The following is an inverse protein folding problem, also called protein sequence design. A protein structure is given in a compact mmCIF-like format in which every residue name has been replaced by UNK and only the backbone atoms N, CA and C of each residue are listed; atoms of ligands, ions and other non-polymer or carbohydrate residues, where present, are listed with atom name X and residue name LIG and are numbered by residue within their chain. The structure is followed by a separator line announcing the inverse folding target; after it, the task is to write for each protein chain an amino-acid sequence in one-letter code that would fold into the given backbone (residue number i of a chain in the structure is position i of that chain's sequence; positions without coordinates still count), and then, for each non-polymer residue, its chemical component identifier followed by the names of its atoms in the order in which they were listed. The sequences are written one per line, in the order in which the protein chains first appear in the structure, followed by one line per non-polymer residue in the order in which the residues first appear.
data_IF_253194983808
#
_entry.id   IF_253194983808
#
_cell.length_a   1.000
_cell.length_b   1.000
_cell.length_c   1.000
_cell.angle_alpha   90.00
_cell.angle_beta   90.00
_cell.angle_gamma   90.00
#
_symmetry.space_group_name_H-M   'P 1'
#
loop_
_entity.id
_entity.type
_entity.pdbx_description
1 polymer ?
#
# COMPACT_ATOMS: atom_id res chain seq x y z
N UNK A 1 -1.48 17.46 17.74
CA UNK A 1 -1.09 18.62 16.57
C UNK A 1 -0.58 17.33 15.94
N UNK A 2 0.74 16.99 16.09
CA UNK A 2 1.19 15.66 15.41
C UNK A 2 0.36 14.57 15.11
N UNK A 3 -0.36 14.19 15.75
CA UNK A 3 -1.22 12.76 16.13
C UNK A 3 -2.05 13.16 14.72
N UNK A 4 -2.90 14.32 14.74
CA UNK A 4 -4.11 14.38 14.09
C UNK A 4 -3.32 14.80 12.61
N UNK A 5 -2.04 15.49 12.49
CA UNK A 5 -1.59 15.83 10.99
C UNK A 5 -1.44 14.45 10.21
N UNK A 6 -0.96 13.40 11.40
CA UNK A 6 -1.07 11.61 10.90
C UNK A 6 -1.90 11.22 10.36
N UNK A 7 -3.30 11.26 11.19
CA UNK A 7 -4.15 10.85 11.21
C UNK A 7 -5.42 11.51 9.65
N UNK A 8 -4.56 12.32 9.29
CA UNK A 8 -5.12 13.09 8.06
C UNK A 8 -5.07 12.21 6.74
N UNK A 9 -3.90 11.31 7.04
CA UNK A 9 -3.06 10.84 5.70
C UNK A 9 -3.93 9.58 4.96
N UNK A 10 -4.13 8.98 5.80
CA UNK A 10 -5.05 7.67 5.78
C UNK A 10 -6.22 7.99 5.02
N UNK A 11 -6.75 9.34 4.85
CA UNK A 11 -8.13 9.49 4.18
C UNK A 11 -8.07 9.70 2.71
N UNK A 12 -6.40 9.70 2.37
CA UNK A 12 -5.88 9.22 0.80
C UNK A 12 -6.09 8.22 -0.01
N UNK A 13 -6.41 7.38 0.70
CA UNK A 13 -6.46 6.00 0.35
C UNK A 13 -8.04 5.65 0.45
N UNK A 14 -8.33 4.78 -0.41
CA UNK A 14 -9.70 3.72 -0.79
C UNK A 14 -10.25 3.24 0.70
N UNK A 15 -11.55 3.71 1.11
CA UNK A 15 -12.52 4.11 0.18
C UNK A 15 -12.56 5.09 0.25
N UNK A 16 -12.20 6.44 0.64
CA UNK A 16 -12.42 7.77 0.87
C UNK A 16 -11.61 8.48 -0.43
N UNK A 17 -10.30 8.26 -0.47
CA UNK A 17 -9.70 8.60 -2.19
C UNK A 17 -9.88 10.29 -1.66
N UNK A 18 -9.40 10.82 -1.11
CA UNK A 18 -9.15 12.14 -0.72
C UNK A 18 -7.35 12.43 -0.50
N UNK A 19 -6.92 12.37 -1.74
CA UNK A 19 -5.57 12.58 -2.09
C UNK A 19 -4.98 13.41 -1.61
N UNK A 20 -5.59 14.95 -1.63
CA UNK A 20 -5.28 16.30 -0.70
C UNK A 20 -5.13 16.35 0.37
N UNK A 21 -5.65 15.12 1.20
CA UNK A 21 -5.56 15.07 2.67
C UNK A 21 -4.18 14.05 3.08
N UNK A 22 -3.61 12.94 1.84
CA UNK A 22 -2.08 12.81 2.24
C UNK A 22 -0.90 13.97 2.02
N UNK A 23 -1.25 14.81 0.92
CA UNK A 23 -0.53 16.12 0.69
C UNK A 23 -0.44 16.98 1.44
N UNK A 24 -1.57 17.58 2.44
CA UNK A 24 -1.80 18.29 3.33
C UNK A 24 -1.15 17.76 4.47
N UNK A 25 -1.05 16.45 5.17
CA UNK A 25 -0.42 15.48 5.85
C UNK A 25 1.03 16.09 5.76
N UNK A 26 1.54 15.68 4.80
CA UNK A 26 3.13 15.70 4.72
C UNK A 26 3.45 17.15 4.58
N UNK A 27 2.70 17.86 4.14
CA UNK A 27 3.18 19.63 4.22
C UNK A 27 3.07 19.98 5.95
N UNK A 28 1.85 19.68 6.95
CA UNK A 28 1.73 19.78 8.35
C UNK A 28 2.93 19.56 8.67
N UNK A 29 3.56 17.85 8.35
CA UNK A 29 4.73 16.84 9.03
C UNK A 29 5.95 18.01 8.58
N UNK A 30 6.20 18.69 7.41
CA UNK A 30 7.60 19.14 7.54
C UNK A 30 7.06 20.47 7.99
N UNK A 31 6.13 21.54 8.58
CA UNK A 31 6.29 22.59 9.28
C UNK A 31 6.30 22.45 10.71
N UNK A 32 5.75 20.64 11.65
CA UNK A 32 5.92 20.53 12.45
C UNK A 32 7.33 20.28 12.96
N UNK A 33 7.78 19.15 11.88
CA UNK A 33 9.58 19.30 12.13
C UNK A 33 10.70 20.24 11.69
N UNK A 34 9.91 21.55 11.01
CA UNK A 34 10.94 22.33 10.83
C UNK A 34 11.74 23.37 11.77
N UNK A 35 13.18 23.41 11.90
CA UNK A 35 13.85 24.05 12.52
C UNK A 35 13.50 23.13 14.39
N UNK A 36 13.11 22.41 14.67
CA UNK A 36 13.14 20.83 15.81
C UNK A 36 14.55 20.30 15.81
N UNK A 37 15.05 20.30 16.97
CA UNK A 37 16.15 19.50 17.36
C UNK A 37 15.73 18.15 17.16
N UNK A 38 16.81 17.31 16.86
CA UNK A 38 16.65 15.95 16.59
C UNK A 38 16.05 15.24 17.06
N UNK A 39 15.74 15.16 18.65
CA UNK A 39 15.13 14.67 19.54
C UNK A 39 13.68 14.87 19.86
N UNK A 40 13.75 15.86 19.48
CA UNK A 40 12.18 16.58 19.55
C UNK A 40 11.55 16.20 18.55
N UNK A 41 12.39 16.23 16.74
CA UNK A 41 11.60 15.74 15.56
C UNK A 41 11.43 14.28 15.83
N UNK A 42 11.96 13.18 16.63
CA UNK A 42 11.93 11.71 16.47
C UNK A 42 10.68 11.66 17.52
N UNK A 43 10.05 12.69 18.24
CA UNK A 43 8.98 12.73 19.38
C UNK A 43 7.68 13.05 18.23
N UNK A 44 7.99 14.20 17.33
CA UNK A 44 6.90 14.43 16.63
C UNK A 44 6.67 13.68 15.71
N UNK A 45 7.60 12.88 14.96
CA UNK A 45 7.82 12.11 14.37
C UNK A 45 6.68 10.65 14.87
N UNK A 46 7.23 10.15 16.07
CA UNK A 46 6.21 9.11 16.36
C UNK A 46 5.10 9.48 16.82
N UNK A 47 4.47 10.05 17.34
CA UNK A 47 3.23 10.70 17.16
C UNK A 47 2.34 11.24 16.19
N UNK A 48 3.06 11.48 14.92
CA UNK A 48 2.57 11.99 13.92
C UNK A 48 2.09 10.45 12.81
N UNK A 49 3.24 9.41 13.69
CA UNK A 49 3.28 8.05 12.56
C UNK A 49 2.51 7.40 13.64
N UNK A 50 1.61 7.65 14.99
CA UNK A 50 0.95 7.07 15.52
C UNK A 50 -0.46 7.64 15.04
N UNK A 51 -0.86 8.66 14.42
CA UNK A 51 -2.02 8.66 13.83
C UNK A 51 -2.28 8.51 12.72
N UNK A 52 -0.97 8.16 11.58
CA UNK A 52 -1.19 7.89 10.19
C UNK A 52 -1.28 5.74 10.32
N UNK A 53 -0.58 5.53 11.75
CA UNK A 53 -1.33 4.32 11.62
C UNK A 53 -2.33 3.37 11.93
N UNK A 54 -2.33 4.84 13.20
CA UNK A 54 -4.07 4.19 14.11
C UNK A 54 -4.83 4.39 13.62
N UNK A 55 -5.48 5.31 12.69
CA UNK A 55 -6.27 5.56 11.45
C UNK A 55 -6.28 4.41 10.40
N UNK A 56 -4.84 4.31 9.79
CA UNK A 56 -4.76 3.57 8.39
C UNK A 56 -4.68 2.05 8.37
N UNK A 57 -4.52 1.28 9.60
CA UNK A 57 -4.27 -0.11 9.97
C UNK A 57 -5.11 -0.48 11.12
N UNK A 58 -6.54 0.41 11.38
CA UNK A 58 -7.27 0.19 12.50
C UNK A 58 -7.88 -1.38 12.36
N UNK A 59 -8.68 -1.92 10.81
CA UNK A 59 -8.43 -2.60 10.59
C UNK A 59 -7.91 -4.08 10.88
N UNK A 60 -6.54 -3.98 11.72
CA UNK A 60 -5.80 -4.80 12.37
C UNK A 60 -6.48 -5.14 13.51
N UNK A 61 -7.48 -4.51 14.19
CA UNK A 61 -8.07 -4.98 15.34
C UNK A 61 -9.12 -5.84 15.23
N UNK A 62 -9.79 -5.71 13.73
CA UNK A 62 -10.77 -6.56 13.96
C UNK A 62 -10.30 -7.93 13.33
N UNK A 63 -9.00 -7.59 12.67
CA UNK A 63 -8.68 -9.05 12.04
C UNK A 63 -8.43 -10.32 13.35
N UNK A 64 -7.56 -9.57 14.00
CA UNK A 64 -7.19 -10.40 15.61
C UNK A 64 -8.05 -10.26 16.23
N UNK A 65 -9.28 -9.89 16.57
CA UNK A 65 -10.38 -10.09 17.66
C UNK A 65 -11.35 -10.88 16.95
N UNK A 66 -12.15 -10.96 15.57
CA UNK A 66 -13.00 -11.69 14.85
C UNK A 66 -12.16 -12.63 14.23
N UNK A 67 -11.45 -12.59 13.54
CA UNK A 67 -10.72 -14.02 12.61
C UNK A 67 -9.91 -14.64 13.56
N UNK A 68 -8.69 -13.92 14.17
CA UNK A 68 -7.70 -14.57 15.17
C UNK A 68 -8.56 -15.24 16.47
N UNK A 69 -9.75 -14.61 16.91
CA UNK A 69 -10.48 -15.09 18.48
C UNK A 69 -9.69 -14.56 19.57
N UNK A 70 -8.84 -13.72 19.14
CA UNK A 70 -8.68 -13.46 20.51
C UNK A 70 -9.64 -12.39 21.55
N UNK A 71 -9.93 -11.90 22.81
CA UNK A 71 -10.40 -11.70 23.43
C UNK A 71 -9.81 -9.54 23.11
N UNK A 72 -11.16 -9.27 23.08
CA UNK A 72 -11.34 -7.69 22.77
C UNK A 72 -9.89 -6.69 23.19
N UNK A 73 -10.14 -6.76 24.85
CA UNK A 73 -8.90 -5.96 24.88
C UNK A 73 -7.49 -7.11 24.94
N UNK A 74 -7.09 -7.77 24.49
CA UNK A 74 -5.87 -8.47 23.93
C UNK A 74 -5.31 -7.92 22.72
N UNK A 75 -6.58 -8.18 21.99
CA UNK A 75 -6.87 -7.72 20.28
C UNK A 75 -6.45 -5.99 20.20
N UNK A 76 -7.01 -5.54 21.34
CA UNK A 76 -6.55 -3.59 21.68
C UNK A 76 -5.12 -3.39 21.83
N UNK A 77 -4.47 -4.14 22.72
CA UNK A 77 -2.92 -4.16 22.86
C UNK A 77 -2.17 -4.57 21.83
N UNK A 78 -2.59 -5.82 21.14
CA UNK A 78 -1.80 -6.07 20.30
C UNK A 78 -1.78 -5.17 19.22
N UNK A 79 -2.80 -4.45 18.66
CA UNK A 79 -3.13 -3.06 17.92
C UNK A 79 -2.24 -2.29 18.29
N UNK A 80 -2.23 -2.17 18.99
CA UNK A 80 -1.94 -0.53 19.74
C UNK A 80 -0.79 -0.83 19.81
N UNK A 81 0.61 -1.73 20.20
CA UNK A 81 1.62 -2.46 20.03
C UNK A 81 2.63 -2.12 18.69
N UNK A 82 1.41 -3.04 17.75
CA UNK A 82 1.85 -2.95 16.31
C UNK A 82 1.74 -1.55 15.58
N UNK A 83 0.77 -0.52 16.17
CA UNK A 83 0.33 1.17 15.40
C UNK A 83 1.84 1.43 16.13
N UNK A 84 2.43 1.63 17.54
CA UNK A 84 3.44 2.02 18.30
C UNK A 84 5.09 1.55 17.58
N UNK A 85 5.07 0.46 17.33
CA UNK A 85 6.13 0.17 16.35
C UNK A 85 6.06 0.66 14.73
N UNK A 86 5.41 0.35 14.10
CA UNK A 86 5.13 0.93 13.29
C UNK A 86 5.53 3.07 12.57
N UNK A 87 4.49 3.44 13.94
CA UNK A 87 5.09 4.59 13.92
C UNK A 87 7.13 4.59 14.38
N UNK A 88 7.61 4.45 14.92
CA UNK A 88 8.88 4.06 15.04
C UNK A 88 9.79 4.69 13.58
N UNK A 89 9.17 4.41 12.61
CA UNK A 89 9.70 4.26 11.36
C UNK A 89 9.57 6.29 11.18
N UNK A 90 8.50 6.96 11.23
CA UNK A 90 8.40 7.97 11.34
C UNK A 90 9.26 8.96 11.85
N UNK A 91 9.65 8.16 13.33
CA UNK A 91 10.45 8.71 14.49
C UNK A 91 11.75 8.20 13.51
N UNK A 92 12.23 7.47 13.45
CA UNK A 92 13.86 7.38 12.81
C UNK A 92 14.26 8.77 11.69
N UNK A 93 12.69 8.62 10.81
CA UNK A 93 12.22 9.12 9.42
C UNK A 93 12.83 10.93 10.09
N UNK A 94 12.42 11.77 10.96
CA UNK A 94 12.55 12.93 11.52
C UNK A 94 13.61 12.82 12.30
N UNK A 95 14.70 12.07 13.03
CA UNK A 95 16.00 12.00 13.33
C UNK A 95 16.46 12.24 12.63
N UNK A 96 16.24 11.05 11.55
CA UNK A 96 17.55 11.55 10.81
C UNK A 96 17.53 12.38 9.89
N UNK A 97 16.71 13.12 9.11
CA UNK A 97 16.26 14.31 8.43
C UNK A 97 17.00 15.52 9.20
N UNK A 98 16.30 15.64 10.68
CA UNK A 98 17.11 16.75 10.97
C UNK A 98 18.09 16.56 11.70
N UNK A 99 18.49 15.40 11.87
CA UNK A 99 20.42 15.49 12.00
C UNK A 99 21.25 15.64 10.98
N UNK A 100 20.87 15.41 9.79
CA UNK A 100 21.23 15.21 8.52
C UNK A 100 21.50 16.34 7.93
N UNK A 101 20.26 17.49 7.70
CA UNK A 101 19.61 18.26 7.49
C UNK A 101 20.84 19.19 6.59
N UNK A 102 21.32 19.51 5.69
CA UNK A 102 22.28 20.13 4.82
C UNK A 102 21.33 21.63 4.22
N UNK A 103 21.65 22.74 4.75
CA UNK A 103 20.97 23.80 4.28
C UNK A 103 20.30 24.37 2.39
N UNK A 104 21.60 23.45 1.94
CA UNK A 104 21.27 23.25 0.13
C UNK A 104 20.24 22.32 -0.14
N UNK A 105 20.40 20.82 0.78
CA UNK A 105 19.95 19.90 0.49
C UNK A 105 18.47 19.30 1.41
N UNK A 106 17.79 20.23 2.10
CA UNK A 106 16.75 20.24 3.20
C UNK A 106 15.65 19.77 2.57
N UNK A 107 15.03 20.18 1.63
CA UNK A 107 13.86 19.56 0.82
C UNK A 107 13.63 18.16 0.34
N UNK A 108 14.97 18.12 -0.26
CA UNK A 108 15.09 16.88 -1.07
C UNK A 108 15.87 15.75 0.06
N UNK A 109 16.28 16.33 1.10
CA UNK A 109 16.97 15.09 1.67
C UNK A 109 15.43 15.00 2.62
N UNK A 110 14.44 15.61 2.83
CA UNK A 110 13.19 15.40 3.34
C UNK A 110 12.56 14.50 2.83
N UNK A 111 12.52 14.58 1.11
CA UNK A 111 11.78 13.41 0.98
C UNK A 111 12.52 12.09 0.50
N UNK A 112 13.77 11.98 0.62
CA UNK A 112 14.97 11.25 0.73
C UNK A 112 14.71 10.53 2.02
N UNK A 113 14.58 11.25 3.28
CA UNK A 113 14.69 10.40 4.33
C UNK A 113 13.10 9.63 4.25
N UNK A 114 12.16 10.36 3.88
CA UNK A 114 10.74 9.89 4.13
C UNK A 114 10.61 8.31 3.00
N UNK A 115 11.01 8.61 1.70
CA UNK A 115 11.30 6.83 0.54
C UNK A 115 12.12 6.20 1.69
N UNK A 116 13.16 6.34 2.23
CA UNK A 116 13.97 5.64 2.75
C UNK A 116 13.52 4.52 3.86
N UNK A 117 12.15 5.26 4.70
CA UNK A 117 11.87 5.02 6.02
C UNK A 117 10.53 4.42 5.09
N UNK A 118 10.00 4.50 4.51
CA UNK A 118 9.21 3.81 3.54
C UNK A 118 9.85 2.32 3.34
N UNK A 119 10.57 2.33 2.55
CA UNK A 119 11.47 1.55 1.99
C UNK A 119 11.61 0.05 2.71
N UNK A 120 12.38 1.22 4.32
CA UNK A 120 12.83 0.16 5.22
C UNK A 120 11.98 -0.61 5.77
N UNK A 121 10.88 0.03 6.21
CA UNK A 121 9.13 -1.07 6.15
C UNK A 121 8.42 -1.95 5.70
N UNK A 122 8.70 -1.41 4.06
CA UNK A 122 8.47 -2.60 3.21
C UNK A 122 9.43 -3.51 3.14
N UNK A 123 10.58 -3.71 3.52
CA UNK A 123 11.58 -4.74 3.91
C UNK A 123 11.71 -5.16 5.52
N UNK A 124 12.45 -4.40 6.05
CA UNK A 124 12.66 -4.93 7.56
C UNK A 124 10.90 -6.11 8.52
N UNK A 125 11.56 -6.75 9.14
CA UNK A 125 10.67 -7.92 9.52
C UNK A 125 9.62 -8.47 8.33
N UNK A 126 10.19 -8.98 7.78
CA UNK A 126 9.25 -9.26 6.40
C UNK A 126 8.26 -8.14 5.04
N UNK A 127 8.52 -7.10 6.19
CA UNK A 127 8.01 -6.23 5.41
C UNK A 127 6.15 -5.78 5.84
N UNK A 128 5.87 -4.27 5.99
CA UNK A 128 4.80 -3.84 5.90
C UNK A 128 4.53 -2.88 4.98
N UNK A 129 4.35 -3.17 3.78
CA UNK A 129 4.29 -2.31 2.61
C UNK A 129 3.21 -1.12 2.36
N UNK A 130 2.22 -1.75 3.69
CA UNK A 130 0.88 -0.73 3.49
C UNK A 130 1.59 1.13 3.57
N UNK A 131 -0.12 1.79 2.93
CA UNK A 131 0.17 3.15 3.36
C UNK A 131 1.52 3.93 2.93
N UNK A 132 1.85 3.40 1.63
CA UNK A 132 3.11 4.16 0.96
C UNK A 132 2.26 5.35 0.24
N UNK A 133 3.26 6.39 0.25
CA UNK A 133 2.48 7.92 0.17
C UNK A 133 2.02 7.50 -1.27
N UNK A 134 2.96 7.11 -2.41
CA UNK A 134 2.52 6.87 -3.93
C UNK A 134 1.10 6.17 -4.20
N UNK A 135 1.41 5.12 -2.96
CA UNK A 135 0.03 4.39 -4.00
C UNK A 135 -1.50 5.18 -3.48
N UNK A 136 -1.15 6.01 -2.65
CA UNK A 136 -2.44 6.87 -2.93
C UNK A 136 -2.98 7.86 -3.61
N UNK A 137 -1.86 7.56 -5.22
CA UNK A 137 -2.12 8.28 -6.13
C UNK A 137 -2.57 7.58 -7.76
N UNK A 138 -2.76 6.21 -7.24
CA UNK A 138 -3.31 5.30 -8.34
C UNK A 138 -3.94 5.86 -9.02
N UNK A 139 -5.31 6.73 -8.84
CA UNK A 139 -6.06 7.37 -9.87
C UNK A 139 -5.54 8.38 -10.38
N UNK A 140 -4.43 9.14 -9.59
CA UNK A 140 -4.17 10.51 -9.92
C UNK A 140 -3.41 10.76 -11.26
N UNK A 141 -3.03 11.98 -11.88
CA UNK A 141 -1.91 11.74 -13.41
C UNK A 141 -0.72 11.87 -12.90
N UNK A 142 -0.51 11.49 -11.34
CA UNK A 142 0.74 11.02 -11.47
C UNK A 142 1.31 9.46 -11.13
N UNK A 143 0.16 8.93 -11.40
CA UNK A 143 0.08 7.74 -11.73
C UNK A 143 1.03 7.20 -13.34
N UNK A 144 0.62 7.90 -13.85
CA UNK A 144 1.61 8.01 -15.13
C UNK A 144 3.28 8.16 -15.13
N UNK A 145 3.73 8.25 -14.18
CA UNK A 145 5.25 8.11 -13.19
C UNK A 145 5.41 6.93 -13.05
N UNK A 146 4.67 6.30 -12.64
CA UNK A 146 4.92 4.54 -11.92
C UNK A 146 5.61 3.68 -12.80
N UNK A 147 5.20 3.59 -14.38
CA UNK A 147 6.38 2.90 -15.06
C UNK A 147 7.56 3.12 -14.74
N UNK A 148 8.30 4.46 -14.66
CA UNK A 148 9.48 5.20 -14.38
C UNK A 148 10.28 5.01 -13.06
N UNK A 149 9.58 5.71 -12.29
CA UNK A 149 10.07 5.83 -10.51
C UNK A 149 9.36 4.77 -9.52
N UNK A 150 8.54 3.80 -10.17
CA UNK A 150 7.63 2.73 -9.28
C UNK A 150 6.91 4.07 -7.89
N UNK A 151 5.94 3.32 -6.84
CA UNK A 151 5.47 3.85 -6.33
C UNK A 151 6.03 4.45 -5.17
N UNK A 152 7.72 4.02 -4.88
CA UNK A 152 8.44 5.31 -4.13
C UNK A 152 8.87 6.11 -4.49
N UNK A 153 8.90 6.09 -5.77
CA UNK A 153 9.53 7.43 -6.81
C UNK A 153 8.36 8.52 -6.50
N UNK A 154 7.11 7.67 -6.91
CA UNK A 154 5.73 8.68 -6.92
C UNK A 154 6.15 9.05 -5.25
N UNK A 155 6.03 8.33 -4.29
CA UNK A 155 5.96 8.99 -2.52
C UNK A 155 7.71 10.35 -2.43
N UNK A 156 8.22 9.86 -3.26
CA UNK A 156 9.64 11.23 -2.96
C UNK A 156 8.97 12.29 -3.92
N UNK A 157 8.40 12.40 -5.05
CA UNK A 157 7.54 13.61 -5.73
C UNK A 157 6.77 14.05 -4.27
N UNK A 158 5.75 13.61 -4.07
CA UNK A 158 5.10 13.77 -3.15
C UNK A 158 5.52 14.42 -1.60
N UNK A 159 6.40 13.74 -1.25
CA UNK A 159 7.18 14.04 0.21
C UNK A 159 7.82 15.44 -0.46
N UNK A 160 8.74 15.55 -1.48
CA UNK A 160 9.41 16.91 -1.84
C UNK A 160 8.13 17.93 -2.43
N UNK A 161 7.15 17.91 -3.05
CA UNK A 161 6.19 19.08 -3.37
C UNK A 161 5.41 19.35 -1.82
N UNK A 162 4.82 18.01 -0.52
CA UNK A 162 5.00 19.04 0.27
C UNK A 162 5.78 19.65 1.01
N UNK A 163 7.06 19.36 1.29
CA UNK A 163 8.10 19.82 1.61
C UNK A 163 8.32 21.26 1.06
N UNK A 164 8.48 21.11 0.10
CA UNK A 164 8.47 22.86 -0.97
C UNK A 164 7.18 23.75 -0.68
N UNK A 165 5.84 22.98 -0.41
CA UNK A 165 4.82 24.03 0.22
C UNK A 165 4.71 24.11 1.41
N UNK A 166 5.42 23.29 2.71
CA UNK A 166 5.25 24.00 3.45
C UNK A 166 6.43 24.65 4.11
N UNK A 167 7.50 24.90 3.15
CA UNK A 167 8.65 25.44 3.70
C UNK A 167 8.63 26.93 2.79
N UNK A 168 7.48 27.12 2.22
CA UNK A 168 6.83 28.20 1.19
C UNK A 168 5.82 28.90 2.32
N UNK A 169 5.07 28.17 2.75
CA UNK A 169 4.35 28.19 4.05
C UNK A 169 5.10 29.40 5.41
N UNK A 170 6.16 28.53 5.38
CA UNK A 170 6.54 29.09 7.03
C UNK A 170 7.27 30.22 6.30
N UNK A 171 7.83 30.64 5.22
CA UNK A 171 8.41 31.74 4.36
C UNK A 171 7.54 32.54 4.30
N UNK A 172 6.19 32.60 3.89
CA UNK A 172 4.65 33.74 3.91
C UNK A 172 4.48 33.89 5.01
N UNK A 173 4.66 33.14 6.29
CA UNK A 173 4.60 33.24 7.86
C UNK A 173 5.37 34.48 8.10
N UNK A 174 6.68 34.41 8.40
CA UNK A 174 7.55 34.92 8.87
C UNK A 174 8.40 36.14 8.06
N UNK A 175 8.25 35.82 6.78
CA UNK A 175 9.07 36.80 6.04
C UNK A 175 8.63 37.81 5.25
N UNK A 176 6.95 37.37 5.03
CA UNK A 176 6.07 37.86 4.28
C UNK A 176 6.70 38.33 2.51
N UNK A 177 7.39 37.29 2.07
CA UNK A 177 7.94 37.51 0.84
C UNK A 177 7.58 36.35 -0.14
N UNK A 178 6.53 36.28 -1.11
CA UNK A 178 6.47 35.62 -2.38
C UNK A 178 7.65 35.30 -3.19
N UNK A 179 8.24 34.72 -2.79
CA UNK A 179 10.42 34.76 -3.52
C UNK A 179 10.02 33.36 -4.15
N UNK A 180 9.18 32.18 -4.69
CA UNK A 180 9.79 31.16 -5.41
C UNK A 180 8.85 31.11 -6.60
N UNK A 181 9.25 30.93 -7.83
CA UNK A 181 8.46 30.52 -8.67
C UNK A 181 8.45 28.65 -9.08
N UNK A 182 9.56 28.54 -8.36
CA UNK A 182 10.19 27.01 -8.13
C UNK A 182 9.18 25.90 -7.99
N UNK A 183 8.33 26.08 -6.85
CA UNK A 183 6.92 25.35 -6.51
C UNK A 183 6.08 25.06 -8.12
N UNK A 184 5.80 26.04 -8.05
CA UNK A 184 4.29 26.06 -9.55
C UNK A 184 5.47 25.56 -10.49
N UNK A 185 6.67 25.75 -10.76
CA UNK A 185 7.98 25.05 -12.06
C UNK A 185 7.65 23.57 -12.12
N UNK A 186 7.72 23.03 -10.45
CA UNK A 186 8.42 21.91 -9.99
C UNK A 186 6.84 21.09 -10.45
N UNK A 187 5.62 21.73 -9.86
CA UNK A 187 4.72 21.09 -10.53
C UNK A 187 4.25 21.05 -11.86
N UNK A 188 4.38 21.91 -12.24
CA UNK A 188 4.10 22.32 -13.82
C UNK A 188 5.08 20.91 -14.44
N UNK A 189 6.36 20.76 -13.73
CA UNK A 189 7.35 19.73 -15.00
C UNK A 189 6.68 18.67 -14.56
N UNK A 190 6.00 18.37 -13.09
CA UNK A 190 5.77 16.59 -12.80
C UNK A 190 4.25 16.59 -13.58
N UNK A 191 3.53 17.14 -13.75
CA UNK A 191 1.93 16.99 -14.34
C UNK A 191 2.33 17.01 -15.45
N UNK A 192 3.33 17.56 -16.24
CA UNK A 192 3.45 17.42 -17.85
C UNK A 192 4.47 16.04 -18.27
N UNK A 193 4.75 15.91 -17.33
CA UNK A 193 5.68 14.45 -16.77
C UNK A 193 5.20 13.39 -17.15
N UNK A 194 4.11 13.53 -15.73
CA UNK A 194 3.23 11.74 -15.75
C UNK A 194 2.39 12.10 -16.93
N UNK A 195 1.45 13.37 -17.66
CA UNK A 195 0.94 13.06 -18.38
C UNK A 195 0.94 12.73 -19.85
N UNK A 196 2.23 13.02 -19.95
CA UNK A 196 3.32 12.42 -21.34
C UNK A 196 3.94 10.90 -21.27
N UNK A 197 4.00 10.44 -19.90
CA UNK A 197 4.80 9.19 -19.75
C UNK A 197 3.20 8.27 -19.52
N UNK A 198 2.10 8.59 -19.07
CA UNK A 198 0.56 8.02 -19.26
C UNK A 198 0.23 7.52 -20.78
N UNK A 199 0.68 8.36 -21.77
CA UNK A 199 0.76 8.21 -23.08
C UNK A 199 1.65 7.53 -24.18
N UNK A 200 2.59 7.16 -23.05
CA UNK A 200 3.82 6.50 -23.69
C UNK A 200 3.48 4.45 -23.80
N UNK A 201 3.38 3.74 -24.56
CA UNK A 201 3.21 2.53 -25.20
C UNK A 201 4.58 1.81 -24.36
N UNK A 202 4.12 1.59 -23.02
CA UNK A 202 5.39 0.67 -22.17
C UNK A 202 5.52 -0.79 -22.48
N UNK A 203 4.12 -1.26 -23.01
CA UNK A 203 4.16 -2.69 -22.79
C UNK A 203 3.40 -2.95 -24.36
N UNK A 204 3.92 -3.59 -25.27
CA UNK A 204 3.67 -4.18 -26.43
C UNK A 204 2.65 -5.68 -26.35
N UNK A 205 1.70 -6.00 -26.77
CA UNK A 205 1.69 -7.59 -27.48
C UNK A 205 2.66 -8.72 -27.98
N UNK A 206 2.77 -9.55 -26.86
CA UNK A 206 3.77 -10.54 -27.67
C UNK A 206 3.37 -11.51 -28.38
N UNK A 207 1.98 -12.05 -28.70
CA UNK A 207 1.09 -12.39 -29.60
C UNK A 207 0.30 -11.45 -30.00
N UNK A 208 -0.05 -11.47 -31.20
CA UNK A 208 -1.39 -11.26 -32.25
C UNK A 208 -2.40 -12.15 -31.64
N UNK A 209 -2.41 -12.76 -31.08
CA UNK A 209 -3.38 -14.41 -30.92
C UNK A 209 -3.64 -13.63 -29.19
N UNK A 210 -4.64 -13.61 -28.76
CA UNK A 210 -5.29 -12.82 -27.25
C UNK A 210 -5.74 -13.96 -26.43
N UNK A 211 -5.23 -14.16 -25.65
CA UNK A 211 -5.38 -15.33 -24.68
C UNK A 211 -6.55 -15.52 -23.90
N UNK A 212 -7.31 -15.72 -23.52
CA UNK A 212 -8.37 -16.06 -22.75
C UNK A 212 -8.59 -16.53 -21.03
N UNK A 213 -9.43 -15.46 -20.51
CA UNK A 213 -9.05 -16.13 -19.16
C UNK A 213 -10.55 -16.14 -18.25
N UNK A 214 -10.99 -16.70 -17.96
CA UNK A 214 -11.75 -17.08 -16.74
C UNK A 214 -11.35 -16.93 -15.37
N UNK A 215 -11.92 -15.68 -14.60
CA UNK A 215 -11.45 -15.56 -13.44
C UNK A 215 -12.89 -16.05 -12.30
N UNK A 216 -12.64 -17.07 -11.41
CA UNK A 216 -13.65 -17.55 -10.28
C UNK A 216 -13.51 -16.35 -9.39
N UNK A 217 -14.79 -16.14 -8.77
CA UNK A 217 -14.79 -15.67 -7.63
C UNK A 217 -15.67 -16.62 -6.48
N UNK A 218 -14.82 -17.44 -5.92
CA UNK A 218 -16.11 -18.37 -4.46
C UNK A 218 -16.60 -17.73 -3.73
N UNK A 219 -16.29 -16.31 -2.98
CA UNK A 219 -16.89 -15.39 -2.22
C UNK A 219 -17.17 -16.15 -0.96
N UNK A 220 -16.58 -17.05 -0.11
CA UNK A 220 -16.33 -18.01 0.31
C UNK A 220 -16.28 -17.19 1.88
N UNK A 221 -17.54 -17.28 2.67
CA UNK A 221 -16.95 -16.07 4.28
C UNK A 221 -15.95 -16.40 4.68
N UNK A 222 -14.90 -15.98 5.86
CA UNK A 222 -13.92 -16.09 5.82
C UNK A 222 -13.82 -17.49 7.17
N UNK A 223 -15.20 -16.92 8.10
CA UNK A 223 -15.25 -17.94 9.38
C UNK A 223 -15.25 -19.70 8.95
N UNK A 224 -15.82 -20.11 7.34
CA UNK A 224 -16.30 -20.80 6.90
C UNK A 224 -15.18 -21.50 5.93
N UNK A 225 -14.08 -20.43 5.19
CA UNK A 225 -13.09 -21.01 4.80
C UNK A 225 -12.03 -21.83 5.30
N UNK A 226 -11.91 -22.33 6.67
CA UNK A 226 -11.08 -23.08 7.34
C UNK A 226 -11.49 -23.72 7.91
N UNK A 227 -12.78 -24.17 8.11
CA UNK A 227 -13.60 -24.89 8.75
C UNK A 227 -14.08 -26.66 7.92
N UNK A 228 -13.29 -27.47 8.04
CA UNK A 228 -13.62 -29.06 7.25
C UNK A 228 -15.13 -28.90 7.49
N UNK A 229 -16.04 -28.84 8.02
CA UNK A 229 -17.63 -29.09 7.55
C UNK A 229 -18.16 -28.51 6.30
N UNK A 230 -17.47 -27.64 6.15
CA UNK A 230 -17.84 -26.35 4.86
C UNK A 230 -17.28 -26.92 3.25
N UNK A 231 -16.06 -28.00 3.43
CA UNK A 231 -14.78 -27.93 2.57
C UNK A 231 -15.76 -28.37 1.35
N UNK A 232 -16.66 -29.35 1.66
CA UNK A 232 -17.20 -30.06 0.40
C UNK A 232 -18.31 -28.69 0.17
N UNK A 233 -19.18 -27.85 0.23
CA UNK A 233 -19.58 -26.68 -0.48
C UNK A 233 -18.68 -25.50 -0.83
N UNK A 234 -17.26 -25.98 -0.40
CA UNK A 234 -16.35 -24.95 -1.15
C UNK A 234 -16.34 -25.67 -2.44
N UNK A 235 -15.62 -26.84 -2.49
CA UNK A 235 -15.48 -27.44 -3.79
C UNK A 235 -16.57 -27.48 -4.97
N UNK A 236 -18.06 -27.79 -4.14
CA UNK A 236 -19.14 -27.42 -5.35
C UNK A 236 -19.45 -26.29 -5.56
N UNK A 237 -18.90 -25.05 -4.83
CA UNK A 237 -19.30 -23.27 -5.74
C UNK A 237 -18.06 -23.01 -6.43
N UNK A 238 -16.37 -23.81 -6.24
CA UNK A 238 -15.75 -23.70 -7.34
C UNK A 238 -16.12 -24.61 -8.59
N UNK A 239 -16.69 -25.48 -8.54
CA UNK A 239 -16.86 -26.56 -9.41
C UNK A 239 -17.89 -26.01 -10.27
N UNK A 240 -19.07 -25.34 -9.74
CA UNK A 240 -20.61 -24.80 -10.47
C UNK A 240 -20.02 -23.56 -11.19
N UNK A 241 -19.11 -22.68 -10.60
CA UNK A 241 -18.25 -21.62 -10.71
C UNK A 241 -17.74 -21.67 -12.06
N UNK A 242 -16.91 -23.10 -12.26
CA UNK A 242 -16.03 -23.03 -13.24
C UNK A 242 -16.52 -23.80 -14.21
N UNK A 243 -17.80 -24.58 -14.40
CA UNK A 243 -18.14 -24.92 -15.13
C UNK A 243 -18.19 -23.98 -16.67
N UNK A 244 -18.96 -22.74 -16.92
CA UNK A 244 -18.75 -22.21 -17.99
C UNK A 244 -17.76 -21.47 -18.32
N UNK A 245 -16.53 -21.37 -17.78
CA UNK A 245 -15.33 -20.90 -17.67
C UNK A 245 -14.36 -21.78 -17.82
N UNK A 246 -14.58 -23.38 -18.62
CA UNK A 246 -13.64 -24.02 -18.87
C UNK A 246 -12.95 -24.03 -20.44
N UNK A 247 -14.09 -22.98 -21.48
CA UNK A 247 -13.47 -23.18 -22.34
C UNK A 247 -12.39 -22.13 -22.80
N UNK A 248 -12.09 -21.46 -21.64
CA UNK A 248 -11.15 -20.07 -21.54
C UNK A 248 -9.78 -20.85 -21.61
N UNK A 249 -8.56 -20.27 -22.15
CA UNK A 249 -6.95 -21.07 -21.92
C UNK A 249 -6.83 -21.29 -21.07
N UNK A 250 -7.07 -19.86 -19.66
CA UNK A 250 -6.85 -20.15 -18.67
C UNK A 250 -8.28 -19.93 -17.62
N UNK A 251 -8.55 -20.77 -16.59
CA UNK A 251 -8.88 -20.60 -15.40
C UNK A 251 -8.50 -20.14 -13.97
N UNK A 252 -8.88 -18.73 -13.66
CA UNK A 252 -7.96 -18.78 -12.04
C UNK A 252 -8.96 -18.67 -11.14
N UNK A 253 -8.39 -18.94 -10.17
CA UNK A 253 -9.15 -19.38 -8.80
C UNK A 253 -7.99 -18.48 -7.48
N UNK A 254 -8.45 -17.64 -7.17
CA UNK A 254 -7.89 -17.15 -5.55
C UNK A 254 -7.14 -18.10 -4.92
N UNK A 255 -6.86 -17.09 -4.23
CA UNK A 255 -5.36 -17.57 -3.31
C UNK A 255 -5.86 -18.64 -2.53
N UNK A 256 -5.51 -19.31 -1.95
CA UNK A 256 -6.10 -20.26 -0.89
C UNK A 256 -7.56 -20.87 -1.40
N UNK A 257 -7.76 -21.07 -2.63
CA UNK A 257 -9.26 -21.23 -2.71
C UNK A 257 -9.74 -22.72 -2.24
N UNK A 258 -8.95 -23.17 -2.22
CA UNK A 258 -8.93 -25.15 -1.43
C UNK A 258 -8.32 -24.86 -0.26
N UNK A 259 -9.07 -24.79 0.92
CA UNK A 259 -8.49 -24.80 2.37
C UNK A 259 -7.46 -25.80 2.91
N UNK A 260 -6.94 -26.51 2.00
CA UNK A 260 -6.63 -27.83 1.85
C UNK A 260 -4.88 -28.21 1.90
N UNK A 261 -4.50 -28.72 2.61
CA UNK A 261 -2.69 -29.01 2.19
C UNK A 261 -2.38 -29.40 0.36
N UNK A 262 -1.71 -29.65 0.02
CA UNK A 262 -1.12 -30.05 -1.20
C UNK A 262 -0.89 -31.64 -1.49
N UNK A 263 -0.44 -31.82 -0.27
CA UNK A 263 -0.19 -32.94 -0.42
C UNK A 263 -1.81 -34.27 0.01
N UNK A 264 -2.55 -33.36 0.53
CA UNK A 264 -4.55 -34.14 0.85
C UNK A 264 -4.84 -33.58 -0.12
N UNK A 265 -4.79 -32.88 -0.84
CA UNK A 265 -5.80 -32.45 -2.25
C UNK A 265 -5.44 -33.04 -3.67
N UNK A 266 -5.19 -33.97 -3.58
CA UNK A 266 -4.28 -34.91 -4.68
C UNK A 266 -6.03 -35.29 -6.09
N UNK A 267 -6.81 -35.59 -4.97
CA UNK A 267 -7.81 -36.24 -5.76
C UNK A 267 -8.93 -35.08 -6.32
N UNK A 268 -8.82 -34.47 -5.48
CA UNK A 268 -9.24 -32.86 -5.76
C UNK A 268 -9.03 -31.97 -6.79
N UNK A 269 -7.83 -31.85 -6.94
CA UNK A 269 -6.91 -31.34 -8.04
C UNK A 269 -6.97 -32.13 -9.34
N UNK A 270 -6.94 -33.85 -9.09
CA UNK A 270 -6.97 -34.71 -10.34
C UNK A 270 -8.38 -34.56 -10.94
N UNK A 271 -9.13 -34.07 -10.45
CA UNK A 271 -10.91 -33.74 -10.92
C UNK A 271 -10.76 -32.71 -11.47
N UNK A 272 -10.52 -31.47 -11.30
CA UNK A 272 -10.65 -30.12 -11.49
C UNK A 272 -9.63 -30.41 -13.09
N UNK A 273 -8.42 -31.06 -12.79
CA UNK A 273 -7.43 -31.12 -13.23
C UNK A 273 -8.05 -31.73 -14.84
N UNK A 274 -8.74 -32.89 -15.06
CA UNK A 274 -9.39 -33.51 -16.08
C UNK A 274 -10.29 -32.83 -16.47
N UNK A 275 -10.94 -31.83 -16.28
CA UNK A 275 -12.15 -30.58 -16.86
C UNK A 275 -11.14 -30.03 -17.73
N UNK A 276 -9.99 -29.22 -16.72
CA UNK A 276 -9.23 -28.10 -17.78
C UNK A 276 -9.14 -29.33 -18.63
N UNK A 277 -8.02 -30.36 -19.02
CA UNK A 277 -7.97 -31.28 -20.06
C UNK A 277 -8.51 -31.09 -21.11
N UNK A 278 -9.99 -31.66 -20.65
CA UNK A 278 -11.01 -32.09 -21.74
C UNK A 278 -11.35 -30.37 -22.37
N UNK A 279 -10.79 -29.63 -22.22
CA UNK A 279 -11.24 -27.96 -22.75
C UNK A 279 -10.09 -27.66 -23.28
N UNK A 280 -8.51 -28.33 -23.10
CA UNK A 280 -7.32 -27.62 -23.79
C UNK A 280 -7.34 -26.32 -22.91
N UNK A 281 -7.59 -26.18 -21.67
CA UNK A 281 -7.35 -25.20 -20.89
C UNK A 281 -6.38 -25.54 -19.79
N UNK A 282 -6.36 -24.48 -19.11
CA UNK A 282 -5.44 -24.38 -17.71
C UNK A 282 -5.78 -24.13 -16.48
N UNK A 283 -6.23 -24.63 -15.39
CA UNK A 283 -6.78 -23.85 -14.49
C UNK A 283 -5.22 -23.82 -13.46
N UNK A 284 -5.32 -22.94 -12.91
CA UNK A 284 -4.53 -21.75 -11.53
C UNK A 284 -5.17 -21.23 -10.60
N UNK A 285 -4.98 -22.35 -9.40
CA UNK A 285 -5.00 -21.64 -8.37
C UNK A 285 -4.20 -22.12 -6.98
N UNK A 286 -4.35 -21.32 -6.42
CA UNK A 286 -3.38 -21.51 -4.55
C UNK A 286 -3.92 -22.70 -3.58
N UNK A 287 -2.78 -23.20 -3.11
CA UNK A 287 -2.98 -23.80 -1.90
C UNK A 287 -1.75 -23.86 -1.23
N UNK A 288 -2.13 -24.33 0.45
CA UNK A 288 -0.84 -24.70 0.94
C UNK A 288 0.04 -25.80 0.63
N UNK A 289 1.24 -25.62 0.73
CA UNK A 289 2.25 -26.79 0.71
C UNK A 289 2.81 -27.24 2.26
N UNK A 290 3.24 -28.29 2.28
CA UNK A 290 4.05 -28.63 3.45
C UNK A 290 5.96 -28.51 3.36
N UNK A 291 6.02 -27.25 4.07
CA UNK A 291 7.79 -27.77 3.51
C UNK A 291 8.11 -29.29 3.77
N UNK A 292 8.82 -29.80 3.61
CA UNK A 292 9.43 -31.09 3.38
C UNK A 292 10.58 -31.04 5.03
#
# INVERSE_FOLDING_TARGET
MALGAGALAPLAYSPVELWQCGLLSVILCYCLLHDRAPRVAAWLGWYYGLGWFGVGTSWIYVSISVYGNAAPPLAFVITLLFVALMALYFALFAWVWRRLACRRLKLAGFAACWVMAEALRGWLFTGFPWLQLGSAHVTTALSGLAPLVGVLGISFVLALLGAMAGELLLRLYRERTMGHAALPATCMLLFFGAWYSDRLIWVVPGSEEPVTVGIVQGNIPQGQKFDAAYLQDIIDTYDILSAPLWQHDFVLWPETALPVVQQDAGHILDYFAAQAVDYDGTLVTGLFARDA
#
